data_IF_643416516496
#
_entry.id   IF_643416516496
#
_cell.length_a   1.000
_cell.length_b   1.000
_cell.length_c   1.000
_cell.angle_alpha   90.00
_cell.angle_beta   90.00
_cell.angle_gamma   90.00
#
_symmetry.space_group_name_H-M   'P 1'
#
loop_
_entity.id
_entity.type
_entity.pdbx_description
1 polymer ?
#
# COMPACT_ATOMS: atom_id res chain seq x y z
N UNK A 1 28.36 -3.85 -7.89
CA UNK A 1 26.72 -3.26 -7.48
C UNK A 1 26.87 -3.44 -5.78
N UNK A 2 26.15 -3.09 -5.16
CA UNK A 2 26.11 -3.03 -3.73
C UNK A 2 24.97 -3.85 -3.54
N UNK A 3 25.31 -5.18 -2.51
CA UNK A 3 24.35 -6.01 -2.20
C UNK A 3 23.19 -5.01 -0.98
N UNK A 4 21.74 -5.42 -1.85
CA UNK A 4 20.95 -5.64 -0.41
C UNK A 4 19.99 -6.16 -0.35
N UNK A 5 20.13 -6.60 1.05
CA UNK A 5 18.97 -7.41 1.27
C UNK A 5 17.87 -6.97 1.86
N UNK A 6 16.75 -7.36 1.55
CA UNK A 6 15.39 -7.17 1.37
C UNK A 6 14.44 -7.32 2.90
N UNK A 7 14.05 -7.12 4.06
CA UNK A 7 13.51 -7.82 5.07
C UNK A 7 12.01 -7.89 5.55
N UNK A 8 11.36 -8.27 4.60
CA UNK A 8 9.82 -8.27 4.94
C UNK A 8 8.62 -8.93 4.92
N UNK A 9 7.62 -9.58 5.28
CA UNK A 9 6.39 -10.42 5.63
C UNK A 9 5.78 -10.73 4.74
N UNK A 10 5.92 -9.08 3.79
CA UNK A 10 4.58 -8.98 2.81
C UNK A 10 5.42 -8.48 1.34
N UNK A 11 5.52 -9.77 0.64
CA UNK A 11 5.73 -9.69 -0.60
C UNK A 11 5.03 -10.84 -1.47
N UNK A 12 5.10 -10.36 -3.05
CA UNK A 12 4.28 -11.84 -3.66
C UNK A 12 4.28 -13.09 -3.53
N UNK A 13 3.50 -14.00 -3.79
CA UNK A 13 3.33 -15.31 -3.43
C UNK A 13 2.59 -15.76 -4.63
N UNK A 14 2.72 -17.17 -4.21
CA UNK A 14 2.35 -17.96 -5.82
C UNK A 14 1.04 -18.23 -5.62
N UNK A 15 0.11 -18.18 -4.44
CA UNK A 15 -1.01 -17.71 -4.17
C UNK A 15 -1.58 -16.57 -4.54
N UNK A 16 -0.82 -15.25 -3.92
CA UNK A 16 -1.11 -14.07 -3.59
C UNK A 16 -0.43 -12.94 -5.03
N UNK A 17 -0.14 -13.15 -5.94
CA UNK A 17 0.70 -12.69 -6.58
C UNK A 17 0.69 -10.82 -6.55
N UNK A 18 -0.13 -10.33 -5.89
CA UNK A 18 -0.41 -8.59 -5.84
C UNK A 18 -0.10 -8.47 -4.29
N UNK A 19 0.51 -9.12 -3.60
CA UNK A 19 0.59 -9.14 -2.60
C UNK A 19 2.39 -8.35 -2.51
N UNK A 20 2.12 -7.27 -1.52
CA UNK A 20 3.34 -6.51 -1.39
C UNK A 20 3.38 -5.81 -2.73
N UNK A 21 2.89 -5.44 -3.85
CA UNK A 21 3.19 -4.74 -5.20
C UNK A 21 4.06 -3.25 -5.17
N UNK A 22 3.81 -2.74 -4.10
CA UNK A 22 4.63 -1.40 -4.15
C UNK A 22 5.97 -1.70 -4.15
N UNK A 23 6.28 -3.10 -3.02
CA UNK A 23 8.00 -2.97 -2.47
C UNK A 23 8.14 -3.87 -3.70
N UNK A 24 8.01 -4.80 -4.63
CA UNK A 24 7.91 -5.82 -5.88
C UNK A 24 8.19 -4.86 -6.45
N UNK A 25 7.25 -3.78 -7.14
CA UNK A 25 7.69 -3.01 -8.49
C UNK A 25 8.75 -2.13 -8.16
N UNK A 26 9.01 -1.35 -6.87
CA UNK A 26 10.28 -0.66 -6.96
C UNK A 26 11.43 -1.43 -6.98
N UNK A 27 11.32 -2.62 -5.96
CA UNK A 27 12.71 -3.37 -6.28
C UNK A 27 12.81 -4.15 -7.37
N UNK A 28 12.02 -4.23 -8.44
CA UNK A 28 12.10 -4.48 -9.41
C UNK A 28 12.59 -3.73 -10.83
N UNK A 29 12.85 -2.57 -10.74
CA UNK A 29 13.45 -1.27 -11.12
C UNK A 29 14.69 -0.75 -10.83
N UNK A 30 15.00 -1.46 -9.50
CA UNK A 30 16.23 -0.92 -8.47
C UNK A 30 17.39 -2.07 -8.97
N UNK A 31 16.99 -3.58 -9.73
CA UNK A 31 17.66 -4.18 -9.66
C UNK A 31 18.81 -4.24 -10.62
N UNK A 32 18.67 -3.17 -11.58
CA UNK A 32 19.86 -2.48 -12.32
C UNK A 32 20.39 -1.93 -11.99
N UNK A 33 20.54 -1.14 -10.49
CA UNK A 33 21.87 -0.69 -9.88
C UNK A 33 22.20 -1.07 -8.48
N UNK A 34 21.76 -2.25 -8.16
CA UNK A 34 21.71 -3.32 -6.86
C UNK A 34 21.78 -4.60 -6.96
N UNK A 35 22.29 -5.43 -6.47
CA UNK A 35 22.48 -6.93 -6.29
C UNK A 35 21.29 -7.47 -5.00
N UNK A 36 19.85 -7.45 -5.46
CA UNK A 36 18.95 -7.76 -4.64
C UNK A 36 18.37 -8.98 -4.05
N UNK A 37 18.50 -9.24 -2.94
CA UNK A 37 17.84 -10.48 -2.39
C UNK A 37 16.77 -10.30 -1.29
N UNK A 38 15.79 -10.72 -2.10
CA UNK A 38 14.00 -10.60 -0.52
C UNK A 38 14.56 -11.72 0.24
N UNK A 39 13.86 -11.62 1.32
CA UNK A 39 14.00 -12.10 3.05
C UNK A 39 12.42 -12.12 3.08
N UNK A 40 11.65 -13.03 2.75
CA UNK A 40 10.04 -13.13 2.81
C UNK A 40 9.89 -14.05 3.98
N UNK A 41 9.42 -13.51 5.60
CA UNK A 41 9.24 -13.92 6.72
C UNK A 41 7.59 -14.86 6.74
N UNK A 42 7.49 -15.81 6.73
CA UNK A 42 5.96 -15.63 7.08
C UNK A 42 6.00 -16.85 8.51
N UNK A 43 4.55 -16.77 9.43
CA UNK A 43 4.72 -16.94 10.50
C UNK A 43 4.00 -18.45 10.21
N UNK A 44 4.55 -19.81 11.01
CA UNK A 44 3.76 -21.14 10.41
C UNK A 44 3.48 -21.57 11.85
N UNK A 45 1.97 -21.46 11.65
CA UNK A 45 1.38 -21.75 12.69
C UNK A 45 0.80 -23.41 12.91
N UNK A 46 0.46 -23.83 13.65
CA UNK A 46 0.25 -25.63 13.93
C UNK A 46 -1.09 -25.49 13.34
N UNK A 47 -0.92 -26.94 13.10
CA UNK A 47 -2.49 -27.16 11.81
C UNK A 47 -3.69 -26.84 12.39
N UNK A 48 -3.88 -27.34 13.67
CA UNK A 48 -5.44 -27.02 13.77
C UNK A 48 -5.34 -25.51 15.15
N UNK A 49 -4.68 -24.32 14.57
CA UNK A 49 -4.72 -22.77 15.02
C UNK A 49 -4.86 -22.27 13.89
N UNK A 50 -4.47 -22.80 12.55
CA UNK A 50 -4.06 -22.07 11.19
C UNK A 50 -5.16 -21.29 11.37
N UNK A 51 -5.09 -19.88 11.06
CA UNK A 51 -6.38 -18.85 10.62
C UNK A 51 -6.72 -18.97 9.43
N UNK A 52 -8.16 -19.13 9.41
CA UNK A 52 -9.43 -19.93 7.95
C UNK A 52 -8.97 -18.32 7.00
N UNK A 53 -8.52 -17.52 7.39
CA UNK A 53 -8.98 -16.24 7.01
C UNK A 53 -7.74 -16.01 5.84
N UNK A 54 -8.12 -14.94 4.74
CA UNK A 54 -6.77 -14.35 3.26
C UNK A 54 -5.81 -13.96 3.87
N UNK A 55 -5.58 -13.62 5.49
CA UNK A 55 -4.40 -13.15 5.87
C UNK A 55 -2.91 -14.44 5.51
N UNK A 56 -3.57 -15.68 6.28
CA UNK A 56 -2.52 -16.62 6.00
C UNK A 56 -2.14 -17.34 4.72
N UNK A 57 -1.03 -17.07 4.66
CA UNK A 57 0.21 -17.52 3.49
C UNK A 57 1.07 -18.49 3.66
N UNK A 58 1.08 -20.16 3.28
CA UNK A 58 2.03 -20.55 3.73
C UNK A 58 3.34 -20.17 2.81
N UNK A 59 4.71 -20.26 3.67
CA UNK A 59 5.60 -19.77 2.66
C UNK A 59 5.65 -21.11 1.71
N UNK A 60 5.98 -20.63 0.01
CA UNK A 60 6.52 -21.38 -0.87
C UNK A 60 8.25 -21.10 -1.13
N UNK A 61 8.94 -22.36 -0.48
CA UNK A 61 9.99 -21.88 -0.91
C UNK A 61 10.66 -22.67 -2.41
N UNK A 62 9.92 -22.60 -3.30
CA UNK A 62 9.70 -22.61 -4.37
C UNK A 62 9.97 -21.60 -5.54
N UNK A 63 9.26 -21.27 -4.83
CA UNK A 63 8.69 -19.49 -5.74
C UNK A 63 9.72 -18.78 -5.41
N UNK A 64 9.63 -17.75 -6.47
CA UNK A 64 10.31 -16.79 -6.27
C UNK A 64 9.51 -15.75 -7.24
N UNK A 65 9.29 -14.69 -6.74
CA UNK A 65 8.54 -13.81 -8.01
C UNK A 65 9.82 -13.50 -9.44
N UNK A 66 9.27 -13.13 -10.58
CA UNK A 66 9.97 -12.80 -11.78
C UNK A 66 10.94 -11.32 -10.98
N UNK A 67 12.29 -11.70 -12.18
CA UNK A 67 12.89 -10.44 -12.09
C UNK A 67 13.67 -9.36 -10.34
N UNK A 68 12.93 -10.15 -9.49
CA UNK A 68 12.85 -9.87 -7.75
C UNK A 68 13.59 -11.18 -7.09
N UNK A 69 14.70 -11.76 -7.05
CA UNK A 69 15.12 -12.87 -6.03
C UNK A 69 14.40 -12.94 -4.90
N UNK A 70 14.18 -13.74 -4.44
CA UNK A 70 12.87 -14.20 -3.15
C UNK A 70 13.02 -15.04 -2.26
N UNK A 71 13.53 -15.46 -1.33
CA UNK A 71 13.29 -16.61 -0.42
C UNK A 71 12.41 -16.70 0.51
N UNK A 72 11.53 -17.47 0.86
CA UNK A 72 10.60 -17.73 1.83
C UNK A 72 10.82 -18.19 2.59
N UNK A 73 10.85 -18.18 4.20
CA UNK A 73 11.37 -18.51 5.41
C UNK A 73 9.97 -18.74 6.68
N UNK A 74 9.92 -19.45 7.30
CA UNK A 74 9.30 -19.79 8.04
C UNK A 74 9.54 -19.31 9.37
N UNK A 75 8.97 -19.02 10.21
CA UNK A 75 9.07 -19.10 11.76
C UNK A 75 7.57 -19.87 12.37
N UNK A 76 7.64 -20.00 13.84
CA UNK A 76 7.30 -20.53 14.41
C UNK A 76 6.23 -19.47 15.32
N UNK A 77 4.69 -19.76 15.47
CA UNK A 77 4.28 -18.64 15.70
C UNK A 77 2.77 -19.04 16.39
N UNK A 78 2.24 -18.54 17.09
CA UNK A 78 0.82 -19.07 17.84
C UNK A 78 -0.27 -17.83 17.12
N UNK A 79 -1.19 -17.71 16.86
CA UNK A 79 -2.12 -16.70 16.52
C UNK A 79 -2.40 -15.55 17.67
N UNK A 80 -2.71 -14.12 17.47
CA UNK A 80 -2.65 -13.75 18.67
C UNK A 80 -1.47 -13.67 20.03
N UNK A 81 -1.17 -14.50 20.22
CA UNK A 81 -0.38 -14.86 21.83
C UNK A 81 1.26 -14.75 21.03
N UNK A 82 1.65 -15.22 19.99
CA UNK A 82 3.54 -14.71 19.41
C UNK A 82 3.38 -13.53 19.23
N UNK A 83 2.47 -12.91 18.55
CA UNK A 83 2.58 -11.29 17.87
C UNK A 83 3.47 -10.16 18.53
N UNK A 84 3.60 -9.75 20.34
CA UNK A 84 4.46 -9.26 20.87
C UNK A 84 5.69 -9.64 20.56
N UNK A 85 5.94 -11.11 20.35
CA UNK A 85 7.52 -11.89 20.14
C UNK A 85 7.59 -11.83 19.08
N UNK A 86 6.93 -11.77 17.86
CA UNK A 86 7.22 -12.10 16.20
C UNK A 86 8.88 -11.83 15.69
N UNK A 87 9.12 -9.84 16.17
CA UNK A 87 9.89 -9.90 15.93
C UNK A 87 11.12 -9.77 16.60
N UNK A 88 11.17 -10.38 17.36
CA UNK A 88 12.51 -10.84 18.32
C UNK A 88 12.99 -12.85 17.49
N UNK A 89 11.65 -13.48 17.56
CA UNK A 89 11.71 -14.31 17.11
C UNK A 89 11.90 -15.10 15.08
N UNK A 90 11.23 -13.80 14.49
CA UNK A 90 11.51 -13.18 13.42
C UNK A 90 13.59 -12.87 13.09
N UNK A 91 13.77 -12.25 13.66
CA UNK A 91 15.47 -12.02 14.15
C UNK A 91 16.34 -12.85 13.88
N UNK A 92 15.74 -14.01 14.83
CA UNK A 92 16.23 -15.50 15.10
C UNK A 92 16.51 -16.20 13.43
N UNK A 93 15.53 -15.95 12.80
CA UNK A 93 15.46 -16.82 11.46
C UNK A 93 15.82 -16.28 10.21
N UNK A 94 15.76 -15.22 10.63
CA UNK A 94 16.40 -14.55 9.22
C UNK A 94 17.94 -13.92 9.33
N UNK A 95 18.30 -13.96 10.48
CA UNK A 95 19.52 -13.48 10.63
C UNK A 95 20.86 -14.63 10.23
N UNK A 96 21.18 -16.24 9.79
CA UNK A 96 21.77 -16.83 9.21
C UNK A 96 21.74 -16.68 7.84
N UNK A 97 20.17 -16.57 7.04
CA UNK A 97 20.31 -15.87 5.76
C UNK A 97 21.34 -14.73 5.61
N UNK A 98 21.25 -13.53 6.03
CA UNK A 98 21.61 -12.38 6.28
C UNK A 98 22.77 -12.41 6.44
N UNK A 99 23.46 -13.26 6.81
CA UNK A 99 25.05 -13.76 7.44
C UNK A 99 25.94 -14.30 6.05
N UNK A 100 24.87 -15.39 5.47
CA UNK A 100 25.49 -15.75 4.04
C UNK A 100 25.34 -14.97 2.94
N UNK A 101 24.55 -14.09 2.87
CA UNK A 101 24.34 -13.11 1.84
C UNK A 101 25.34 -12.22 1.87
N UNK A 102 26.06 -11.68 3.32
CA UNK A 102 26.96 -10.75 3.66
C UNK A 102 26.09 -9.32 3.13
N UNK A 103 25.21 -8.80 2.88
CA UNK A 103 24.46 -7.59 2.67
C UNK A 103 25.40 -5.93 3.06
N UNK A 104 25.70 -5.36 1.81
CA UNK A 104 26.11 -4.18 2.78
C UNK A 104 24.83 -3.11 2.54
N UNK A 105 23.83 -3.48 2.95
CA UNK A 105 22.48 -2.28 3.00
C UNK A 105 21.61 -3.38 3.46
N UNK A 106 20.43 -3.35 4.91
CA UNK A 106 19.64 -4.25 5.03
C UNK A 106 17.90 -2.82 4.73
N UNK A 107 17.02 -3.74 4.20
CA UNK A 107 15.67 -2.72 3.68
C UNK A 107 14.87 -3.46 4.49
N UNK A 108 14.13 -2.68 5.33
CA UNK A 108 12.78 -3.58 5.46
C UNK A 108 11.47 -2.64 5.35
N UNK A 109 10.25 -3.20 4.75
CA UNK A 109 9.30 -2.36 4.52
C UNK A 109 7.98 -2.17 5.47
N UNK A 110 7.87 -2.78 6.56
CA UNK A 110 7.32 -2.58 7.89
C UNK A 110 8.34 -2.09 9.18
N UNK A 111 8.05 -1.49 9.73
CA UNK A 111 8.67 -1.54 11.10
C UNK A 111 8.52 -2.54 12.18
N UNK A 112 7.31 -3.24 12.31
CA UNK A 112 7.39 -4.35 13.05
C UNK A 112 6.16 -5.53 12.92
N UNK A 113 6.36 -6.48 12.71
CA UNK A 113 7.71 -7.05 13.20
C UNK A 113 9.27 -6.94 12.34
N UNK A 114 8.81 -6.73 11.24
CA UNK A 114 9.97 -6.93 9.65
C UNK A 114 11.10 -5.74 10.34
N UNK A 115 10.54 -4.85 10.64
CA UNK A 115 11.95 -3.51 10.77
C UNK A 115 13.23 -3.74 11.76
N UNK A 116 11.84 -4.40 12.92
CA UNK A 116 12.75 -4.90 14.33
C UNK A 116 14.16 -5.83 14.24
N UNK A 117 13.40 -6.97 12.85
CA UNK A 117 14.39 -7.96 13.46
C UNK A 117 15.35 -7.41 12.17
N UNK A 118 15.43 -6.93 11.06
CA UNK A 118 16.29 -5.85 10.17
C UNK A 118 17.50 -5.23 10.99
N UNK A 119 16.67 -4.60 12.00
CA UNK A 119 17.81 -3.52 12.55
C UNK A 119 18.68 -4.81 13.93
N UNK A 120 17.76 -5.61 14.26
CA UNK A 120 18.40 -6.64 15.40
C UNK A 120 19.46 -7.54 14.51
N UNK A 121 19.28 -7.71 13.64
CA UNK A 121 20.05 -8.38 12.59
C UNK A 121 20.96 -7.53 12.58
N UNK A 122 21.63 -6.13 11.45
CA UNK A 122 21.75 -5.68 11.14
C UNK A 122 22.89 -4.96 12.32
N UNK A 123 22.58 -4.71 12.97
CA UNK A 123 23.52 -4.64 14.59
C UNK A 123 24.54 -5.90 15.07
N UNK A 124 24.12 -7.40 14.25
CA UNK A 124 25.27 -8.29 14.63
C UNK A 124 25.63 -8.16 13.63
N UNK A 125 25.40 -7.54 12.52
CA UNK A 125 26.43 -7.59 11.43
C UNK A 125 27.54 -6.53 10.61
N UNK A 126 26.66 -5.38 11.79
CA UNK A 126 27.53 -4.10 11.58
C UNK A 126 26.68 -3.63 10.40
N UNK A 127 25.82 -3.92 9.92
CA UNK A 127 25.18 -2.90 8.30
C UNK A 127 24.21 -2.67 9.07
N UNK A 128 24.13 -0.76 7.48
CA UNK A 128 23.30 -0.15 8.07
C UNK A 128 21.43 -0.65 7.77
N UNK A 129 20.42 0.22 8.47
CA UNK A 129 19.54 -0.26 8.62
C UNK A 129 18.56 0.51 7.68
N UNK A 130 17.86 0.29 6.62
CA UNK A 130 16.39 1.59 6.22
C UNK A 130 15.45 1.06 7.04
N UNK A 131 14.41 1.39 7.38
CA UNK A 131 13.19 0.82 7.78
C UNK A 131 11.98 2.23 7.17
N UNK A 132 11.18 1.28 6.35
CA UNK A 132 9.78 1.21 5.36
C UNK A 132 9.05 1.73 6.26
N UNK A 133 8.25 2.58 6.07
CA UNK A 133 6.59 2.55 6.98
C UNK A 133 5.82 2.62 6.13
N UNK A 134 4.87 2.13 5.94
CA UNK A 134 3.56 1.77 4.71
C UNK A 134 2.32 2.13 4.93
N UNK A 135 1.85 2.63 6.68
CA UNK A 135 0.69 2.80 7.27
C UNK A 135 0.12 1.95 8.25
N UNK A 136 -0.43 0.63 8.00
CA UNK A 136 -1.07 -0.56 9.15
C UNK A 136 0.09 -0.96 10.07
N UNK A 137 1.74 -0.70 10.12
CA UNK A 137 2.73 -1.05 10.90
C UNK A 137 3.22 0.42 12.34
N UNK A 138 2.25 1.49 11.06
CA UNK A 138 2.21 2.61 12.60
C UNK A 138 1.11 3.23 13.15
N UNK A 139 -0.42 3.03 12.13
CA UNK A 139 -0.89 3.23 12.99
C UNK A 139 -1.90 1.72 13.87
N UNK A 140 -1.41 0.83 13.41
CA UNK A 140 -1.84 -0.10 14.17
C UNK A 140 -1.09 -0.69 15.26
N UNK A 141 -0.99 -0.57 16.51
CA UNK A 141 -0.03 -0.93 17.25
C UNK A 141 -1.00 -1.73 18.62
N UNK A 142 -1.05 -2.95 18.42
CA UNK A 142 -2.22 -3.73 18.90
C UNK A 142 -2.16 -4.07 20.33
N UNK A 143 -0.39 -3.81 21.23
CA UNK A 143 -0.33 -3.91 22.41
C UNK A 143 1.13 -3.02 22.47
N UNK A 144 1.01 -3.19 24.18
CA UNK A 144 2.08 -2.24 24.57
C UNK A 144 3.54 -2.55 24.13
N UNK A 145 3.71 -4.22 24.00
CA UNK A 145 4.85 -4.83 23.63
C UNK A 145 5.88 -4.36 21.91
N UNK A 146 4.70 -4.51 21.19
CA UNK A 146 4.21 -4.42 19.65
C UNK A 146 4.68 -2.86 19.58
N UNK A 147 4.12 -1.74 20.44
CA UNK A 147 4.13 -0.79 20.61
C UNK A 147 5.81 0.24 20.71
N UNK A 148 6.41 -0.26 22.10
CA UNK A 148 7.63 -0.64 22.54
C UNK A 148 8.67 -0.58 21.42
N UNK A 149 8.46 -2.11 20.64
CA UNK A 149 9.32 -2.45 20.11
C UNK A 149 9.23 -2.04 18.50
N UNK A 150 8.39 -1.44 18.11
CA UNK A 150 7.86 -0.20 16.96
C UNK A 150 8.99 0.76 17.34
N UNK A 151 8.60 1.72 18.66
CA UNK A 151 9.31 2.85 18.78
C UNK A 151 10.95 2.43 18.94
N UNK A 152 11.60 1.21 18.99
CA UNK A 152 12.47 0.69 19.49
C UNK A 152 13.15 0.65 17.70
N UNK A 153 12.78 0.16 17.37
CA UNK A 153 13.19 0.06 15.76
C UNK A 153 13.62 1.13 15.24
N UNK A 154 12.12 1.80 14.95
CA UNK A 154 12.02 3.79 14.55
C UNK A 154 13.34 4.57 15.37
N UNK A 155 13.85 4.46 16.56
CA UNK A 155 14.81 5.03 17.14
C UNK A 155 16.30 4.46 16.35
N UNK A 156 16.24 3.62 16.24
CA UNK A 156 17.33 2.61 15.81
C UNK A 156 17.78 2.53 14.33
N UNK A 157 17.05 2.80 13.99
CA UNK A 157 17.05 3.07 12.14
C UNK A 157 17.79 3.87 11.65
N UNK A 158 18.86 3.51 11.18
CA UNK A 158 19.81 4.53 10.13
C UNK A 158 19.21 5.21 9.19
N UNK A 159 18.03 4.79 8.68
CA UNK A 159 17.05 6.00 7.90
C UNK A 159 15.90 5.41 8.08
N UNK A 160 14.96 6.43 7.98
CA UNK A 160 13.33 5.71 7.83
C UNK A 160 13.00 6.32 6.18
N UNK A 161 12.24 5.28 5.57
CA UNK A 161 11.64 5.96 4.71
C UNK A 161 10.38 5.78 4.81
N UNK A 162 9.56 6.62 4.30
CA UNK A 162 7.49 6.77 4.64
C UNK A 162 7.06 6.72 3.05
N UNK A 163 5.77 6.57 3.28
CA UNK A 163 4.76 6.48 1.82
C UNK A 163 4.05 8.10 1.91
N UNK A 164 4.28 8.72 2.87
CA UNK A 164 3.51 10.21 2.71
C UNK A 164 4.02 10.43 4.18
N UNK A 165 4.00 12.07 3.99
CA UNK A 165 4.54 13.27 5.02
C UNK A 165 3.46 12.90 6.29
N UNK A 166 2.44 12.79 6.39
CA UNK A 166 1.33 11.83 7.33
C UNK A 166 2.22 11.15 7.92
N UNK A 167 2.67 9.88 7.62
CA UNK A 167 3.26 8.87 8.23
C UNK A 167 4.70 9.37 8.57
N UNK A 168 5.08 10.07 8.11
CA UNK A 168 6.99 10.66 8.38
C UNK A 168 6.83 11.04 9.84
N UNK A 169 5.50 12.40 9.75
CA UNK A 169 5.19 12.73 11.02
C UNK A 169 5.03 12.08 12.55
N UNK A 170 4.46 10.88 11.67
CA UNK A 170 3.74 10.25 12.51
C UNK A 170 5.30 9.15 13.42
N UNK A 171 6.08 8.85 12.36
CA UNK A 171 7.39 7.79 12.91
C UNK A 171 8.13 8.72 13.54
N UNK A 172 8.54 10.20 13.12
CA UNK A 172 9.25 11.26 14.30
C UNK A 172 8.36 11.31 15.67
N UNK A 173 7.11 11.28 15.81
CA UNK A 173 6.74 11.36 17.39
C UNK A 173 6.86 10.24 17.55
N UNK A 174 7.02 8.95 17.20
CA UNK A 174 7.27 8.04 17.88
C UNK A 174 8.68 7.49 17.71
N UNK A 175 9.51 8.41 17.80
CA UNK A 175 11.00 8.57 17.84
C UNK A 175 12.25 8.46 16.52
N UNK A 176 11.90 8.32 15.65
CA UNK A 176 12.42 8.34 14.51
C UNK A 176 13.14 9.57 14.05
N UNK A 177 14.78 9.90 13.52
CA UNK A 177 15.35 10.78 13.62
C UNK A 177 14.78 12.11 12.17
N UNK A 178 14.32 12.95 12.64
CA UNK A 178 14.03 14.15 11.51
C UNK A 178 14.54 14.02 10.38
N UNK A 179 16.03 14.26 10.58
CA UNK A 179 17.02 14.39 9.24
C UNK A 179 17.62 13.16 8.70
N UNK A 180 17.16 12.19 9.51
CA UNK A 180 17.11 10.57 8.94
C UNK A 180 16.11 9.72 8.14
N UNK A 181 14.75 10.57 7.77
CA UNK A 181 13.73 10.42 7.86
C UNK A 181 13.14 11.39 6.23
N UNK A 182 12.91 10.45 5.36
CA UNK A 182 12.37 11.11 4.49
C UNK A 182 10.78 10.34 3.49
N UNK A 183 10.01 11.23 2.94
CA UNK A 183 9.00 10.68 2.24
C UNK A 183 9.04 10.55 0.85
N UNK A 184 9.10 8.86 0.46
CA UNK A 184 8.70 8.24 -1.00
C UNK A 184 7.41 8.03 -0.89
N UNK A 185 6.38 8.93 -2.03
CA UNK A 185 4.69 8.16 -2.17
C UNK A 185 5.26 7.13 -3.34
N UNK A 186 4.49 6.43 -2.97
CA UNK A 186 3.89 5.40 -4.36
C UNK A 186 3.70 5.98 -5.51
N UNK A 187 3.75 5.34 -6.33
CA UNK A 187 4.09 5.23 -7.85
C UNK A 187 2.57 4.35 -8.04
N UNK A 188 2.64 4.45 -9.93
CA UNK A 188 1.64 3.29 -10.18
C UNK A 188 2.66 3.13 -12.14
N UNK A 189 1.96 1.86 -12.41
CA UNK A 189 2.50 1.21 -13.51
C UNK A 189 2.23 2.37 -15.03
N UNK A 190 2.69 3.43 -15.04
CA UNK A 190 2.09 4.27 -15.80
C UNK A 190 1.85 3.84 -17.70
N UNK A 191 2.26 2.80 -18.07
CA UNK A 191 2.23 2.02 -19.10
C UNK A 191 0.29 1.69 -18.92
N UNK A 192 -0.02 0.90 -17.94
CA UNK A 192 -1.73 0.97 -17.73
C UNK A 192 -2.11 1.82 -17.27
N UNK A 193 -1.48 2.80 -16.34
CA UNK A 193 -2.43 3.34 -15.96
C UNK A 193 -2.53 5.02 -16.58
N UNK A 194 -3.41 5.67 -17.40
CA UNK A 194 -2.91 6.59 -18.51
C UNK A 194 -4.35 7.30 -18.55
N UNK A 195 -4.35 7.82 -19.48
CA UNK A 195 -5.48 8.58 -20.29
C UNK A 195 -5.79 7.79 -21.15
N UNK A 196 -6.86 7.10 -21.89
CA UNK A 196 -7.35 6.95 -22.47
C UNK A 196 -8.81 7.02 -22.66
N UNK A 197 -9.37 6.45 -24.23
CA UNK A 197 -10.63 6.91 -24.52
C UNK A 197 -12.04 6.44 -24.21
N UNK A 198 -13.14 7.23 -23.29
CA UNK A 198 -13.65 6.47 -21.65
C UNK A 198 -15.07 5.86 -23.37
N UNK A 199 -15.46 6.63 -24.30
CA UNK A 199 -16.45 5.73 -24.75
C UNK A 199 -16.06 4.47 -25.17
N UNK A 200 -15.03 4.40 -25.79
CA UNK A 200 -14.58 2.87 -26.25
C UNK A 200 -14.27 2.09 -24.63
N UNK A 201 -13.71 2.49 -23.78
CA UNK A 201 -13.90 1.76 -22.60
C UNK A 201 -15.54 1.31 -22.04
N UNK A 202 -16.36 2.26 -22.32
CA UNK A 202 -17.78 2.00 -21.92
C UNK A 202 -18.36 0.89 -22.88
N UNK A 203 -17.89 1.09 -24.17
CA UNK A 203 -18.55 0.23 -25.11
C UNK A 203 -18.46 -1.28 -24.87
N UNK A 204 -16.46 -1.29 -24.35
CA UNK A 204 -16.37 -2.52 -24.17
C UNK A 204 -16.91 -3.16 -22.72
N UNK A 205 -16.70 -2.41 -22.12
CA UNK A 205 -17.33 -2.76 -20.33
C UNK A 205 -19.31 -3.24 -20.28
N UNK A 206 -19.65 -2.83 -21.62
CA UNK A 206 -21.31 -2.73 -21.88
C UNK A 206 -21.70 -2.24 -21.10
N UNK A 207 -21.22 -0.63 -20.49
CA UNK A 207 -21.92 0.51 -19.43
C UNK A 207 -22.05 1.48 -20.39
N UNK A 208 -23.47 1.77 -19.87
CA UNK A 208 -24.29 2.88 -20.56
C UNK A 208 -23.19 4.54 -21.04
N UNK A 209 -23.42 5.04 -22.23
CA UNK A 209 -22.86 6.29 -22.56
C UNK A 209 -23.03 7.66 -21.56
N UNK A 210 -24.44 7.37 -21.09
CA UNK A 210 -25.06 8.12 -20.37
C UNK A 210 -25.10 8.37 -18.82
N UNK A 211 -24.53 6.76 -18.53
CA UNK A 211 -24.38 6.20 -16.81
C UNK A 211 -23.50 7.86 -16.07
N UNK A 212 -23.91 7.96 -14.97
CA UNK A 212 -22.76 8.67 -14.08
C UNK A 212 -21.94 7.64 -13.79
N UNK A 213 -20.68 7.34 -13.84
CA UNK A 213 -20.19 5.82 -13.03
C UNK A 213 -19.01 6.67 -12.22
N UNK A 214 -19.32 6.42 -10.82
CA UNK A 214 -18.30 6.02 -9.72
C UNK A 214 -17.71 4.59 -9.66
N UNK A 215 -16.33 4.55 -9.30
CA UNK A 215 -15.45 3.52 -8.96
C UNK A 215 -14.89 3.86 -8.08
N UNK A 216 -15.22 1.86 -7.30
CA UNK A 216 -14.14 2.03 -6.04
C UNK A 216 -13.28 1.06 -6.23
N UNK A 217 -12.03 0.64 -6.01
CA UNK A 217 -10.95 0.02 -6.10
C UNK A 217 -10.25 -0.36 -4.44
N UNK A 218 -10.17 -1.44 -4.13
CA UNK A 218 -9.71 -1.79 -3.24
C UNK A 218 -10.29 -3.05 -2.20
N UNK A 219 -9.93 -3.51 -1.09
CA UNK A 219 -10.05 -4.36 -0.20
C UNK A 219 -11.51 -3.83 0.14
N UNK A 220 -12.69 -4.97 0.10
CA UNK A 220 -13.71 -4.54 0.81
C UNK A 220 -13.86 -4.91 2.34
N UNK A 221 -13.68 -4.04 2.78
CA UNK A 221 -13.32 -3.91 4.16
C UNK A 221 -14.01 -3.02 5.29
N UNK A 222 -14.13 -3.37 6.65
CA UNK A 222 -14.76 -2.02 7.28
C UNK A 222 -14.14 -0.87 7.15
N UNK A 223 -12.65 -0.57 7.45
CA UNK A 223 -11.80 0.46 7.22
C UNK A 223 -11.90 1.22 5.61
N UNK A 224 -12.57 0.53 4.90
CA UNK A 224 -12.75 1.58 3.93
C UNK A 224 -14.10 2.30 3.37
N UNK A 225 -14.48 2.17 3.97
CA UNK A 225 -15.88 3.34 4.36
C UNK A 225 -16.94 2.96 2.84
N UNK A 226 -17.27 1.45 3.11
CA UNK A 226 -17.98 1.23 1.69
C UNK A 226 -19.70 1.51 2.10
N UNK A 227 -19.79 1.21 3.07
CA UNK A 227 -21.28 1.42 3.41
C UNK A 227 -21.61 2.85 3.78
N UNK A 228 -20.68 3.76 3.71
CA UNK A 228 -21.29 4.82 3.45
C UNK A 228 -20.85 5.56 1.85
N UNK A 229 -20.56 4.87 1.39
CA UNK A 229 -20.52 5.06 -0.16
C UNK A 229 -21.97 4.21 -0.58
N UNK A 230 -22.55 3.18 -0.62
CA UNK A 230 -23.19 2.78 -0.73
C UNK A 230 -25.00 3.36 -0.13
N UNK A 231 -24.66 3.51 1.04
CA UNK A 231 -25.64 4.77 1.67
C UNK A 231 -25.58 5.85 1.22
N UNK A 232 -24.60 6.65 0.55
CA UNK A 232 -24.38 8.22 -0.09
C UNK A 232 -25.26 7.78 -1.84
N UNK A 233 -25.00 6.73 -2.59
CA UNK A 233 -25.65 6.18 -3.42
C UNK A 233 -27.10 6.06 -3.58
N UNK A 234 -27.22 5.27 -2.70
CA UNK A 234 -28.98 5.13 -1.97
C UNK A 234 -29.12 6.75 -1.50
N UNK A 235 -29.08 7.46 -1.21
CA UNK A 235 -29.86 8.84 -1.04
C UNK A 235 -29.45 9.80 -2.39
N UNK A 236 -28.88 9.53 -3.35
CA UNK A 236 -28.52 9.93 -4.72
C UNK A 236 -29.34 9.48 -5.93
N UNK A 237 -30.01 8.43 -5.63
CA UNK A 237 -30.80 7.66 -6.09
C UNK A 237 -31.95 8.74 -6.98
N UNK A 238 -32.60 9.26 -6.28
CA UNK A 238 -34.17 9.97 -6.35
C UNK A 238 -33.76 11.22 -7.51
N UNK A 239 -32.43 11.97 -7.32
CA UNK A 239 -31.58 13.10 -8.09
C UNK A 239 -30.82 12.83 -9.22
N UNK A 240 -30.07 11.16 -9.26
CA UNK A 240 -28.99 10.77 -10.33
C UNK A 240 -29.67 9.68 -10.47
N UNK A 241 -30.33 9.36 -11.33
CA UNK A 241 -30.86 7.90 -11.65
C UNK A 241 -30.31 7.21 -12.10
N UNK A 242 -28.80 7.32 -13.04
CA UNK A 242 -28.17 6.64 -14.15
C UNK A 242 -27.21 6.86 -13.65
N UNK A 243 -26.92 6.76 -11.82
CA UNK A 243 -25.82 6.89 -11.46
C UNK A 243 -25.57 5.24 -11.10
N UNK A 244 -23.77 4.75 -11.17
CA UNK A 244 -23.73 3.57 -11.13
C UNK A 244 -22.74 3.59 -10.22
N UNK A 245 -22.37 2.67 -8.95
CA UNK A 245 -21.49 2.09 -8.20
C UNK A 245 -20.83 0.94 -8.84
N UNK A 246 -19.03 1.20 -9.19
CA UNK A 246 -18.38 -0.55 -9.69
C UNK A 246 -17.73 -0.63 -9.03
N UNK A 247 -17.73 -1.72 -7.80
CA UNK A 247 -16.90 -2.01 -6.66
C UNK A 247 -15.87 -3.01 -7.32
N UNK A 248 -14.99 -3.06 -7.24
CA UNK A 248 -13.64 -3.62 -7.37
C UNK A 248 -13.12 -3.92 -6.32
N UNK A 249 -12.53 -5.01 -6.22
CA UNK A 249 -11.79 -6.19 -5.22
C UNK A 249 -12.73 -7.59 -4.17
N UNK A 250 -12.18 -7.48 -3.64
CA UNK A 250 -12.76 -8.81 -2.91
C UNK A 250 -12.53 -8.17 -1.48
N UNK A 251 -13.46 -9.25 -0.30
CA UNK A 251 -13.14 -8.96 1.75
C UNK A 251 -14.41 -9.33 1.87
N UNK A 252 -14.43 -9.40 3.37
CA UNK A 252 -15.10 -9.81 3.84
C UNK A 252 -16.45 -9.13 4.00
N UNK A 253 -16.66 -8.24 4.24
CA UNK A 253 -17.64 -7.56 4.22
C UNK A 253 -18.96 -7.47 2.36
N UNK A 254 -18.19 -7.92 1.49
CA UNK A 254 -18.81 -7.98 0.03
C UNK A 254 -20.00 -8.74 0.35
N UNK A 255 -20.57 -9.63 0.99
CA UNK A 255 -22.06 -10.37 0.80
C UNK A 255 -22.57 -9.86 1.83
N UNK A 256 -22.54 -9.09 2.74
CA UNK A 256 -23.36 -8.01 3.61
C UNK A 256 -23.72 -6.84 2.62
N UNK A 257 -22.57 -6.03 2.24
CA UNK A 257 -22.91 -4.69 1.25
C UNK A 257 -24.03 -5.13 0.00
N UNK A 258 -23.80 -6.09 -0.19
CA UNK A 258 -24.74 -6.80 -1.52
C UNK A 258 -26.05 -6.90 -1.29
N UNK A 259 -26.39 -7.72 0.21
CA UNK A 259 -27.18 -7.62 0.52
C UNK A 259 -28.24 -6.62 1.14
N UNK A 260 -27.28 -5.27 1.92
CA UNK A 260 -27.82 -4.26 2.03
C UNK A 260 -28.27 -3.31 0.71
N UNK A 261 -27.66 -3.59 -0.63
CA UNK A 261 -27.73 -2.83 -1.59
C UNK A 261 -29.45 -3.61 -2.25
N UNK A 262 -29.25 -4.22 -2.01
CA UNK A 262 -30.72 -5.29 -2.25
C UNK A 262 -31.66 -5.00 -1.54
N UNK A 263 -31.88 -5.33 -0.28
CA UNK A 263 -32.81 -4.53 0.56
C UNK A 263 -33.16 -3.23 0.64
N UNK A 264 -32.20 -1.99 -0.05
CA UNK A 264 -32.61 -0.92 -0.55
C UNK A 264 -32.77 -0.75 -1.96
N UNK A 265 -33.34 -1.69 -2.21
CA UNK A 265 -33.42 -1.89 -4.08
C UNK A 265 -32.46 -1.11 -5.08
N UNK A 266 -31.74 -0.92 -5.15
CA UNK A 266 -30.18 -0.49 -5.34
C UNK A 266 -29.23 -1.46 -6.13
N UNK A 267 -29.93 -2.37 -6.25
CA UNK A 267 -29.01 -3.90 -7.30
C UNK A 267 -28.57 -3.39 -8.56
N UNK A 268 -29.48 -2.53 -9.26
CA UNK A 268 -29.07 -1.92 -10.48
C UNK A 268 -28.01 -0.90 -10.81
N UNK A 269 -28.10 -0.21 -9.30
CA UNK A 269 -26.60 1.22 -9.17
C UNK A 269 -25.25 0.78 -9.41
N UNK A 270 -25.35 -0.64 -8.26
CA UNK A 270 -24.35 -1.16 -7.37
C UNK A 270 -24.09 -2.57 -7.45
N UNK A 271 -22.67 -2.57 -8.14
CA UNK A 271 -22.42 -3.76 -8.70
C UNK A 271 -20.69 -4.44 -8.34
N UNK A 272 -20.45 -5.30 -7.76
CA UNK A 272 -19.54 -6.26 -7.39
C UNK A 272 -18.66 -6.53 -8.27
N UNK A 273 -17.69 -6.36 -8.43
CA UNK A 273 -17.01 -6.86 -9.87
C UNK A 273 -15.96 -7.86 -9.14
N UNK A 274 -15.64 -8.09 -7.94
CA UNK A 274 -14.79 -8.95 -7.50
C UNK A 274 -13.30 -8.53 -7.61
N UNK A 275 -12.72 -9.04 -7.99
CA UNK A 275 -11.13 -8.83 -8.13
C UNK A 275 -10.84 -8.92 -9.61
N UNK A 276 -10.15 -7.87 -10.08
CA UNK A 276 -9.50 -7.18 -11.49
C UNK A 276 -8.23 -7.64 -11.63
N UNK A 277 -7.63 -7.86 -12.78
CA UNK A 277 -5.97 -7.65 -13.17
C UNK A 277 -5.72 -6.15 -13.28
N UNK A 278 -4.64 -5.22 -12.96
CA UNK A 278 -4.48 -4.17 -13.82
C UNK A 278 -4.72 -3.09 -14.78
N UNK A 279 -4.62 -3.77 -15.72
CA UNK A 279 -5.39 -3.34 -17.39
C UNK A 279 -6.96 -3.85 -17.10
N UNK A 280 -7.53 -4.13 -16.27
CA UNK A 280 -9.14 -4.40 -16.13
C UNK A 280 -9.49 -3.07 -15.38
N UNK A 281 -8.48 -3.18 -14.43
CA UNK A 281 -9.07 -1.98 -13.49
C UNK A 281 -8.62 -0.40 -14.29
N UNK A 282 -7.49 -0.26 -14.73
CA UNK A 282 -7.28 1.07 -15.61
C UNK A 282 -8.93 1.04 -16.59
N UNK A 283 -9.21 -0.03 -17.37
CA UNK A 283 -10.10 0.09 -17.98
C UNK A 283 -11.52 0.61 -17.44
N UNK A 284 -12.04 0.04 -16.39
CA UNK A 284 -12.74 0.51 -15.70
C UNK A 284 -12.77 2.25 -14.61
N UNK A 285 -11.35 2.54 -14.79
CA UNK A 285 -10.75 3.64 -13.87
C UNK A 285 -11.08 4.85 -14.91
N UNK A 286 -11.20 4.03 -16.98
CA UNK A 286 -11.13 4.44 -17.63
C UNK A 286 -12.79 4.88 -18.06
N UNK A 287 -13.47 4.07 -17.67
CA UNK A 287 -15.02 4.72 -18.15
C UNK A 287 -15.31 5.35 -16.92
N UNK A 288 -15.15 5.42 -15.69
CA UNK A 288 -15.54 6.26 -14.96
C UNK A 288 -15.47 7.67 -15.45
N UNK A 289 -16.51 8.15 -14.53
CA UNK A 289 -16.60 10.00 -14.28
C UNK A 289 -15.85 10.26 -13.33
N UNK A 290 -15.43 9.58 -11.77
CA UNK A 290 -15.14 9.73 -11.03
C UNK A 290 -14.61 8.54 -9.77
N UNK A 291 -13.52 8.43 -8.94
CA UNK A 291 -13.01 7.42 -8.48
C UNK A 291 -13.50 7.61 -6.84
N UNK A 292 -14.06 6.99 -6.09
CA UNK A 292 -14.08 7.54 -4.70
C UNK A 292 -13.63 6.30 -3.59
N UNK A 293 -12.70 6.99 -2.97
CA UNK A 293 -12.38 6.05 -1.50
C UNK A 293 -12.65 6.65 -0.33
N UNK A 294 -13.76 6.03 0.25
CA UNK A 294 -13.83 7.34 1.79
C UNK A 294 -13.21 6.26 2.69
N UNK A 295 -12.44 5.84 2.68
CA UNK A 295 -11.45 5.04 3.61
C UNK A 295 -10.95 5.66 5.04
N UNK A 296 -11.04 5.11 6.63
CA UNK A 296 -10.52 5.74 7.35
C UNK A 296 -9.54 5.94 8.16
N UNK A 297 -8.68 5.22 7.07
CA UNK A 297 -7.34 5.30 7.46
C UNK A 297 -6.43 4.65 6.04
N UNK A 298 -5.75 6.05 5.46
CA UNK A 298 -4.53 5.12 4.31
C UNK A 298 -2.94 5.47 4.74
N UNK A 299 -2.16 4.96 3.97
CA UNK A 299 -1.03 5.50 3.86
C UNK A 299 -0.47 6.62 3.01
N UNK A 300 -0.43 5.45 1.55
CA UNK A 300 -0.48 6.34 0.47
C UNK A 300 -0.96 4.84 -0.51
N UNK A 301 -2.31 5.29 -0.90
CA UNK A 301 -3.10 4.14 -1.64
C UNK A 301 -3.15 4.90 -2.61
N UNK A 302 -2.15 3.27 -3.49
CA UNK A 302 -2.21 2.88 -4.60
C UNK A 302 -3.34 2.95 -6.02
N UNK A 303 -4.68 3.04 -5.42
CA UNK A 303 -6.19 3.20 -6.48
C UNK A 303 -6.03 4.90 -6.46
N UNK A 304 -5.93 5.60 -5.26
CA UNK A 304 -5.91 7.04 -5.63
C UNK A 304 -4.57 7.61 -6.51
N UNK A 305 -3.26 7.00 -6.42
CA UNK A 305 -2.58 7.15 -7.57
C UNK A 305 -2.86 6.79 -9.15
N UNK A 306 -3.25 5.68 -9.23
CA UNK A 306 -3.73 5.01 -10.40
C UNK A 306 -5.19 5.49 -11.12
N UNK A 307 -6.00 6.18 -10.09
CA UNK A 307 -7.19 7.01 -10.60
C UNK A 307 -6.72 8.18 -10.94
N UNK A 308 -5.89 9.09 -10.76
CA UNK A 308 -5.22 10.54 -10.87
C UNK A 308 -4.65 10.39 -12.13
N UNK A 309 -3.64 8.85 -11.91
CA UNK A 309 -2.68 8.75 -13.57
C UNK A 309 -3.79 8.45 -14.69
N UNK A 310 -4.85 8.01 -14.73
CA UNK A 310 -6.03 7.51 -15.81
C UNK A 310 -6.76 8.99 -15.47
N UNK A 311 -6.93 10.08 -15.18
CA UNK A 311 -7.21 11.94 -15.46
C UNK A 311 -8.16 11.67 -14.50
N UNK A 312 -9.34 11.19 -13.45
CA UNK A 312 -10.19 10.49 -12.85
C UNK A 312 -10.31 11.54 -11.98
N UNK A 313 -11.04 12.46 -11.51
CA UNK A 313 -11.17 13.18 -10.41
C UNK A 313 -11.74 12.07 -9.48
N UNK A 314 -10.90 12.58 -7.80
CA UNK A 314 -11.35 11.67 -6.89
C UNK A 314 -11.79 12.48 -5.98
N UNK A 315 -12.94 11.21 -5.68
CA UNK A 315 -13.54 11.76 -3.88
C UNK A 315 -13.19 10.89 -2.95
N UNK A 316 -12.66 11.14 -1.75
CA UNK A 316 -11.83 10.98 -1.28
C UNK A 316 -11.79 11.51 0.25
N UNK A 317 -12.08 10.55 1.64
CA UNK A 317 -11.48 11.06 3.11
C UNK A 317 -10.26 11.68 3.08
N UNK A 318 -10.12 12.86 3.76
CA UNK A 318 -9.12 13.77 4.60
C UNK A 318 -8.30 13.01 5.70
N UNK A 319 -7.88 11.74 5.60
CA UNK A 319 -7.52 10.43 6.05
C UNK A 319 -5.80 10.44 5.50
N UNK A 320 -4.83 10.13 6.25
CA UNK A 320 -3.70 9.87 6.33
C UNK A 320 -3.08 10.67 5.08
N UNK A 321 -2.28 9.80 3.59
CA UNK A 321 -1.49 10.65 2.87
C UNK A 321 -2.19 10.60 1.71
N UNK A 322 -4.25 10.61 1.89
CA UNK A 322 -4.94 11.20 0.95
C UNK A 322 -4.58 12.80 0.23
N UNK A 323 -4.62 13.36 1.35
CA UNK A 323 -4.44 14.84 1.05
C UNK A 323 -3.55 15.31 0.59
N UNK A 324 -2.41 15.13 0.29
CA UNK A 324 -0.60 14.68 -0.26
C UNK A 324 -1.20 14.46 -1.90
N UNK A 325 -2.16 13.93 -2.20
CA UNK A 325 -2.44 13.18 -3.40
C UNK A 325 -3.59 14.24 -4.21
N UNK A 326 -4.48 14.29 -3.69
CA UNK A 326 -5.69 15.19 -3.93
C UNK A 326 -5.79 16.79 -3.72
N UNK A 327 -5.65 17.73 -4.51
CA UNK A 327 -6.31 18.67 -4.21
C UNK A 327 -7.01 19.36 -4.76
N UNK A 328 -7.95 20.81 -5.12
CA UNK A 328 -9.20 21.22 -5.51
C UNK A 328 -9.09 21.27 -7.15
N UNK A 329 -8.24 20.69 -7.76
CA UNK A 329 -8.39 20.68 -9.14
C UNK A 329 -8.46 19.20 -9.11
N UNK A 330 -8.25 18.08 -8.34
CA UNK A 330 -7.79 16.63 -8.74
C UNK A 330 -9.46 16.17 -8.09
N UNK A 331 -10.40 16.72 -6.71
CA UNK A 331 -10.61 16.26 -6.50
C UNK A 331 -11.66 17.00 -5.16
N UNK A 332 -12.36 15.89 -4.27
CA UNK A 332 -13.36 16.22 -2.96
C UNK A 332 -12.83 15.71 -2.46
N UNK A 333 -12.28 16.24 -0.96
CA UNK A 333 -12.09 15.30 0.27
C UNK A 333 -13.17 16.06 1.83
N UNK A 334 -13.35 14.59 1.89
CA UNK A 334 -14.63 14.92 3.11
C UNK A 334 -14.24 14.39 4.43
N UNK A 335 -14.33 14.39 5.35
CA UNK A 335 -14.31 13.99 6.72
C UNK A 335 -15.32 12.37 6.92
N UNK A 336 -14.16 11.45 7.11
CA UNK A 336 -14.83 9.67 7.34
C UNK A 336 -16.14 9.68 8.18
N UNK A 337 -16.64 8.78 7.66
CA UNK A 337 -17.47 8.11 8.66
C UNK A 337 -18.95 9.05 8.40
N UNK A 338 -19.48 10.05 7.48
CA UNK A 338 -20.39 10.90 7.07
C UNK A 338 -21.18 10.54 5.81
N UNK A 339 -21.99 9.79 5.33
CA UNK A 339 -22.66 9.51 4.27
C UNK A 339 -23.59 10.89 3.81
N UNK A 340 -23.86 11.51 4.30
CA UNK A 340 -24.29 12.59 3.86
C UNK A 340 -23.64 13.95 2.98
N UNK A 341 -22.26 13.77 3.44
CA UNK A 341 -21.05 14.83 2.99
C UNK A 341 -20.83 14.07 1.98
N UNK A 342 -20.35 12.38 2.03
CA UNK A 342 -20.18 12.09 1.10
C UNK A 342 -21.20 11.81 -0.39
N UNK A 343 -22.23 11.71 0.06
CA UNK A 343 -23.35 12.05 -1.12
C UNK A 343 -23.73 13.55 -1.67
N UNK A 344 -23.20 14.70 -1.00
CA UNK A 344 -23.42 16.12 -1.70
C UNK A 344 -21.67 16.34 -2.55
N UNK A 345 -20.17 15.76 -1.77
CA UNK A 345 -19.59 15.44 -2.68
C UNK A 345 -19.55 14.45 -3.43
N UNK A 346 -20.20 13.96 -3.69
CA UNK A 346 -20.40 12.76 -4.92
C UNK A 346 -20.92 13.64 -6.10
N UNK A 347 -22.23 14.34 -5.51
CA UNK A 347 -23.23 15.03 -6.68
C UNK A 347 -22.71 16.33 -6.96
N UNK A 348 -21.86 17.17 -6.35
CA UNK A 348 -20.71 18.05 -6.69
C UNK A 348 -19.89 17.60 -7.66
N UNK A 349 -19.43 16.79 -7.93
CA UNK A 349 -17.69 16.29 -8.52
C UNK A 349 -18.25 15.79 -9.67
N UNK A 350 -19.36 15.03 -9.73
CA UNK A 350 -20.17 14.78 -11.05
C UNK A 350 -20.59 15.74 -11.76
N UNK A 351 -21.32 16.65 -11.46
CA UNK A 351 -21.60 18.14 -11.92
C UNK A 351 -20.49 18.84 -12.15
N UNK A 352 -19.41 18.88 -11.52
CA UNK A 352 -17.86 19.83 -12.22
C UNK A 352 -17.59 19.12 -13.48
N UNK A 353 -16.95 20.12 -14.52
CA UNK A 353 -16.24 19.58 -15.51
C UNK A 353 -14.72 19.22 -14.71
N UNK A 354 -14.08 18.86 -15.12
CA UNK A 354 -12.44 17.89 -14.34
C UNK A 354 -11.72 18.06 -15.73
N UNK A 355 -10.95 18.95 -16.32
CA UNK A 355 -9.18 19.09 -16.39
C UNK A 355 -8.39 17.66 -16.12
N UNK A 356 -8.86 16.81 -17.40
CA UNK A 356 -8.82 14.94 -17.07
C UNK A 356 -6.93 15.09 -17.31
N UNK A 357 -6.62 15.94 -18.52
CA UNK A 357 -5.09 16.32 -18.80
C UNK A 357 -4.83 16.49 -17.61
N UNK A 358 -4.55 17.68 -17.13
CA UNK A 358 -4.26 18.39 -16.27
C UNK A 358 -4.01 17.34 -15.09
N UNK A 359 -4.94 16.79 -14.56
CA UNK A 359 -4.69 16.02 -13.30
C UNK A 359 -4.15 14.73 -13.75
N UNK A 360 -3.82 14.17 -14.70
CA UNK A 360 -3.13 12.87 -15.09
C UNK A 360 -1.27 13.47 -15.34
N UNK A 361 -1.20 14.95 -15.90
CA UNK A 361 -0.16 15.20 -16.16
C UNK A 361 0.66 15.68 -14.65
N UNK A 362 -0.01 16.06 -13.36
CA UNK A 362 0.57 16.34 -12.07
C UNK A 362 0.26 15.56 -11.44
N UNK A 363 -0.39 13.92 -11.79
CA UNK A 363 0.10 13.09 -10.86
C UNK A 363 0.52 12.39 -11.03
N UNK A 364 1.53 12.33 -12.82
CA UNK A 364 2.40 10.98 -13.04
C UNK A 364 3.22 10.79 -12.42
N UNK A 365 3.16 9.64 -11.89
CA UNK A 365 4.27 9.09 -11.40
C UNK A 365 4.41 7.57 -11.34
N UNK A 366 6.08 7.13 -11.83
CA UNK A 366 5.88 5.89 -12.06
C UNK A 366 6.91 5.12 -10.82
N UNK A 367 7.20 3.77 -11.48
CA UNK A 367 7.65 2.94 -10.41
C UNK A 367 9.51 3.10 -10.28
N UNK A 368 9.92 3.72 -11.52
CA UNK A 368 11.23 3.92 -11.77
C UNK A 368 11.38 5.14 -10.92
N UNK A 369 10.68 6.22 -11.22
CA UNK A 369 11.34 7.39 -10.09
C UNK A 369 10.99 7.67 -8.91
N UNK A 370 9.97 6.05 -7.87
CA UNK A 370 10.36 5.41 -7.18
C UNK A 370 11.04 5.02 -6.51
N UNK A 371 11.47 4.04 -7.28
CA UNK A 371 13.04 3.03 -7.11
C UNK A 371 14.43 4.34 -6.96
N UNK A 372 14.23 5.09 -7.93
CA UNK A 372 15.30 6.48 -8.16
C UNK A 372 15.30 7.19 -6.84
N UNK A 373 14.44 7.42 -6.00
CA UNK A 373 14.02 8.04 -4.65
C UNK A 373 14.76 7.24 -3.30
N UNK A 374 14.33 5.81 -4.01
CA UNK A 374 15.24 5.05 -2.94
C UNK A 374 16.22 4.39 -3.06
N UNK A 375 16.66 4.21 -4.34
CA UNK A 375 18.30 3.88 -4.34
C UNK A 375 19.16 4.93 -4.17
N UNK A 376 18.75 6.39 -3.92
CA UNK A 376 19.54 7.53 -3.88
C UNK A 376 19.56 7.45 -1.92
N UNK A 377 18.74 7.08 -1.16
CA UNK A 377 18.69 7.09 0.11
C UNK A 377 19.23 6.13 0.39
N UNK A 378 19.46 4.74 -0.22
CA UNK A 378 20.07 3.50 -0.02
C UNK A 378 21.86 4.24 -0.08
N UNK A 379 22.04 4.57 -1.30
CA UNK A 379 23.11 5.35 -1.39
C UNK A 379 23.71 6.12 -0.16
N UNK A 380 23.05 6.99 0.04
CA UNK A 380 22.81 8.30 0.93
C UNK A 380 23.36 7.47 2.56
N UNK A 381 22.73 5.98 2.80
CA UNK A 381 23.14 5.62 3.94
C UNK A 381 24.06 4.64 3.91
N UNK A 382 24.57 4.37 3.09
CA UNK A 382 25.92 3.48 2.56
C UNK A 382 27.08 4.41 3.08
N UNK A 383 26.88 5.40 2.51
CA UNK A 383 27.80 6.83 2.43
C UNK A 383 28.22 6.91 3.71
N UNK A 384 27.31 7.05 4.61
CA UNK A 384 27.21 7.24 5.92
C UNK A 384 27.68 5.89 6.61
N UNK A 385 27.26 5.02 6.36
CA UNK A 385 28.14 4.06 7.09
C UNK A 385 29.71 3.81 7.12
N UNK A 386 29.86 3.93 5.81
CA UNK A 386 31.36 3.91 5.49
C UNK A 386 32.42 5.01 6.10
N UNK A 387 31.83 6.37 6.12
CA UNK A 387 32.86 7.27 7.35
C UNK A 387 32.70 6.78 8.74
N UNK A 388 31.56 6.42 9.33
CA UNK A 388 31.68 5.31 10.46
C UNK A 388 33.14 4.52 10.89
N UNK A 389 32.84 3.56 10.11
CA UNK A 389 34.38 2.97 10.28
C UNK A 389 35.73 3.12 9.88
N UNK A 390 35.65 4.32 8.85
CA UNK A 390 37.39 5.07 8.82
C UNK A 390 37.26 5.79 10.21
N UNK A 391 36.48 6.46 10.84
CA UNK A 391 36.49 7.54 12.28
C UNK A 391 36.54 6.10 13.41
N UNK A 392 36.39 4.56 13.26
CA UNK A 392 36.76 4.01 14.52
C UNK A 392 38.02 2.66 14.27
N UNK A 393 39.03 3.63 12.80
CA UNK A 393 40.13 3.01 12.84
C UNK A 393 41.17 3.71 13.01
N UNK A 394 41.24 5.01 13.78
CA UNK A 394 41.82 6.12 13.75
C UNK A 394 41.80 6.18 15.37
N UNK A 395 41.43 5.75 15.88
CA UNK A 395 41.07 5.78 17.90
C UNK A 395 42.11 4.68 18.45
#
# INVERSE_FOLDING_TARGET
MPRLAVVTSYFPTRAQPHRGQSAYQTLREMTSWMDIQVFCTQAAYPSFLRPRNFSYVPADPTFSPPDVPAQYIEYPALPLLSRPFNGPVYARYVLPHLRRLQPDLILSYYVYPDGYAALSAGKRLGVPVILGAIGSDINRMPDRISAFLTRKALRGADFVLTVSEHLRQQAIRLGASPERSRTVRNGCDTSVFHIADRAAARAELGVDEQAEVVVFVGWVAHTKGLRELIEAVIRLRPSLPRLKLYCIGEGPLRGELEASAAEAGATDQVQFLGRRSSAEVARWLTAANIFCLPSYAEGCPNSVVEALNCGRAVVATNVGGIPELVDYDSGILIEPRDPAALADALACALSRQWDEAAISQRSRRGWDQVARETFEICTECLRAGDRREGNRGIS
#
